data_IF_581717815060
#
_entry.id   IF_581717815060
#
_cell.length_a   1.000
_cell.length_b   1.000
_cell.length_c   1.000
_cell.angle_alpha   90.00
_cell.angle_beta   90.00
_cell.angle_gamma   90.00
#
_symmetry.space_group_name_H-M   'P 1'
#
loop_
_entity.id
_entity.type
_entity.pdbx_description
1 polymer ?
#
# COMPACT_ATOMS: atom_id res chain seq x y z
N UNK A 1 11.62 17.21 -4.75
CA UNK A 1 10.07 17.22 -4.30
C UNK A 1 9.95 15.92 -3.17
N UNK A 2 9.56 16.30 -1.94
CA UNK A 2 9.49 15.08 -1.16
C UNK A 2 8.34 13.83 -1.85
N UNK A 3 8.18 12.73 -1.86
CA UNK A 3 7.61 11.92 -2.54
C UNK A 3 6.21 11.56 -1.14
N UNK A 4 4.64 11.64 -1.29
CA UNK A 4 3.69 11.66 -0.32
C UNK A 4 3.59 10.48 0.02
N UNK A 5 4.88 9.31 -0.30
CA UNK A 5 4.75 8.30 0.11
C UNK A 5 5.72 7.92 0.47
N UNK A 6 5.96 6.54 1.00
CA UNK A 6 7.27 6.25 1.58
C UNK A 6 6.95 4.25 1.91
N UNK A 7 8.56 4.29 2.31
CA UNK A 7 8.43 2.57 2.42
C UNK A 7 7.59 1.93 3.40
N UNK A 8 7.32 1.22 3.42
CA UNK A 8 6.23 0.17 4.47
C UNK A 8 6.76 0.12 5.66
N UNK A 9 6.12 0.59 7.18
CA UNK A 9 7.51 -0.08 8.45
C UNK A 9 7.45 -1.20 8.63
N UNK A 10 8.31 -1.83 8.86
CA UNK A 10 8.37 -2.90 9.77
C UNK A 10 7.19 -3.24 10.92
N UNK A 11 6.58 -4.97 10.53
CA UNK A 11 5.45 -5.01 10.73
C UNK A 11 4.55 -4.77 10.76
N UNK A 12 4.17 -3.20 9.43
CA UNK A 12 2.89 -2.76 9.02
C UNK A 12 3.19 -3.49 7.55
N UNK A 13 4.00 -3.89 6.92
CA UNK A 13 3.55 -4.81 5.15
C UNK A 13 1.96 -5.47 5.46
N UNK A 14 2.16 -5.26 4.17
CA UNK A 14 0.34 -5.95 3.58
C UNK A 14 1.10 -7.39 2.53
N UNK A 15 0.17 -8.60 2.47
CA UNK A 15 0.64 -9.50 1.87
C UNK A 15 0.68 -9.15 0.12
N UNK A 16 1.20 -8.63 -0.25
CA UNK A 16 1.71 -8.40 -1.79
C UNK A 16 1.45 -9.44 -2.99
N UNK A 17 1.52 -10.72 -2.64
CA UNK A 17 1.01 -11.76 -3.34
C UNK A 17 -0.09 -12.15 -3.19
N UNK A 18 -0.94 -11.81 -2.33
CA UNK A 18 -2.35 -12.19 -2.27
C UNK A 18 -3.09 -10.74 -2.47
N UNK A 19 -2.40 -9.58 -2.32
CA UNK A 19 -3.25 -8.75 -2.93
C UNK A 19 -2.91 -8.81 -4.46
N UNK A 20 -1.74 -8.86 -5.36
CA UNK A 20 -1.72 -8.95 -6.40
C UNK A 20 -2.60 -10.54 -7.07
N UNK A 21 -3.28 -11.44 -6.78
CA UNK A 21 -3.97 -12.42 -6.78
C UNK A 21 -5.25 -11.84 -6.56
N UNK A 22 -5.67 -11.58 -6.04
CA UNK A 22 -7.16 -10.42 -5.85
C UNK A 22 -7.06 -9.51 -6.81
N UNK A 23 -6.61 -8.90 -7.03
CA UNK A 23 -6.28 -7.80 -8.00
C UNK A 23 -6.40 -7.85 -9.85
N UNK A 24 -6.08 -9.25 -9.76
CA UNK A 24 -5.55 -10.01 -11.03
C UNK A 24 -4.73 -9.57 -12.08
N UNK A 25 -3.36 -8.51 -11.28
CA UNK A 25 -2.25 -8.18 -11.81
C UNK A 25 -0.90 -8.16 -10.82
N UNK A 26 0.42 -7.57 -11.42
CA UNK A 26 1.76 -7.95 -10.19
C UNK A 26 1.38 -6.30 -9.57
N UNK A 27 1.57 -6.07 -8.30
CA UNK A 27 1.89 -4.84 -7.72
C UNK A 27 2.42 -4.52 -6.79
N UNK A 28 2.59 -3.12 -6.94
CA UNK A 28 3.68 -2.91 -5.74
C UNK A 28 2.56 -2.21 -4.65
N UNK A 29 3.86 -1.90 -2.99
CA UNK A 29 2.87 -0.88 -1.87
C UNK A 29 3.65 -0.28 -1.31
N UNK A 30 3.47 1.26 -1.15
CA UNK A 30 3.68 2.25 -0.75
C UNK A 30 3.18 2.43 0.47
N UNK A 31 3.82 3.09 1.43
CA UNK A 31 2.57 3.40 2.63
C UNK A 31 2.55 5.29 2.37
N UNK A 32 1.39 5.41 3.00
CA UNK A 32 1.35 7.46 3.40
C UNK A 32 1.79 7.64 5.26
N UNK A 33 2.61 8.29 4.98
CA UNK A 33 3.02 8.55 6.36
C UNK A 33 2.30 9.01 7.50
N UNK A 34 1.30 8.73 8.63
CA UNK A 34 0.47 9.86 9.03
C UNK A 34 -0.36 8.58 10.38
N UNK A 35 -0.09 8.28 11.11
CA UNK A 35 -1.17 7.93 12.36
C UNK A 35 -0.48 6.65 12.69
N UNK A 36 -0.92 5.97 13.75
CA UNK A 36 -0.61 4.45 13.85
C UNK A 36 -2.57 3.47 13.44
N UNK A 37 -3.36 4.36 13.65
CA UNK A 37 -4.57 4.05 13.92
C UNK A 37 -4.97 3.91 12.38
N UNK A 38 -4.76 4.35 11.54
CA UNK A 38 -5.22 3.85 10.28
C UNK A 38 -4.41 3.98 8.80
N UNK A 39 -3.78 2.86 8.83
CA UNK A 39 -2.66 2.52 7.69
C UNK A 39 -3.05 2.89 6.77
N UNK A 40 -2.90 3.90 5.87
CA UNK A 40 -3.09 4.03 4.31
C UNK A 40 -1.73 3.32 3.75
N UNK A 41 -2.43 3.20 2.33
CA UNK A 41 -1.36 2.23 1.33
C UNK A 41 -1.49 2.85 -0.36
N UNK A 42 -0.41 3.31 -0.64
CA UNK A 42 -0.99 3.78 -2.08
C UNK A 42 -0.50 2.09 -2.72
N UNK A 43 -0.93 1.07 -3.23
CA UNK A 43 -0.66 0.40 -4.24
C UNK A 43 -0.86 0.57 -5.95
N UNK A 44 0.08 0.10 -6.39
CA UNK A 44 0.28 0.59 -7.92
C UNK A 44 0.65 -0.34 -8.48
N UNK A 45 -0.43 -0.65 -9.59
CA UNK A 45 -0.88 -1.79 -10.44
C UNK A 45 0.38 -1.25 -12.14
N UNK A 46 -0.20 -1.71 -12.92
CA UNK A 46 0.16 -1.81 -14.28
C UNK A 46 -0.72 -0.30 -15.24
N UNK A 47 -1.68 -0.67 -15.01
CA UNK A 47 -2.79 0.53 -15.40
C UNK A 47 -3.52 1.16 -14.95
N UNK A 48 -3.08 1.29 -12.99
CA UNK A 48 -4.08 2.12 -12.19
C UNK A 48 -3.40 1.74 -10.96
N UNK A 49 -3.73 2.47 -9.74
CA UNK A 49 -3.12 2.75 -8.85
C UNK A 49 -4.44 2.93 -7.90
N UNK A 50 -4.21 2.34 -6.22
CA UNK A 50 -5.68 2.79 -5.43
C UNK A 50 -4.54 3.35 -4.18
N UNK A 51 -5.73 3.40 -3.44
CA UNK A 51 -5.48 3.86 -1.96
C UNK A 51 -6.53 2.90 -0.50
N UNK A 52 -5.59 2.08 -0.18
CA UNK A 52 -5.79 0.82 0.23
C UNK A 52 -5.70 1.35 1.96
N UNK A 53 -7.02 2.08 2.66
CA UNK A 53 -7.00 1.94 4.05
C UNK A 53 -7.32 0.45 4.66
N UNK A 54 -5.89 -0.17 5.73
CA UNK A 54 -6.70 -0.90 7.11
C UNK A 54 -7.44 -0.37 8.02
N UNK A 55 -8.17 -1.14 8.56
CA UNK A 55 -9.00 -0.63 9.46
C UNK A 55 -8.14 -0.41 10.93
N UNK A 56 -8.28 -0.23 11.76
CA UNK A 56 -7.70 -0.72 13.23
C UNK A 56 -7.86 -2.06 13.55
#
# INVERSE_FOLDING_TARGET
>A
MQSDTAAVRGGEQLDVVNLAAYLGEPVSVEQFPGGHSNLTYLVKGAAREWVLRRAP
#
